data_IF_292337220870
#
_entry.id   IF_292337220870
#
_cell.length_a   1.000
_cell.length_b   1.000
_cell.length_c   1.000
_cell.angle_alpha   90.00
_cell.angle_beta   90.00
_cell.angle_gamma   90.00
#
_symmetry.space_group_name_H-M   'P 1'
#
loop_
_entity.id
_entity.type
_entity.pdbx_description
1 polymer ?
#
# COMPACT_ATOMS: atom_id res chain seq x y z
N UNK A 1 -16.16 -11.34 13.60
CA UNK A 1 -16.87 -9.61 13.75
C UNK A 1 -16.06 -9.64 12.56
N UNK A 2 -16.91 -8.41 11.39
CA UNK A 2 -16.63 -7.76 10.01
C UNK A 2 -15.83 -6.65 10.92
N UNK A 3 -14.89 -5.90 10.61
CA UNK A 3 -14.56 -4.93 10.74
C UNK A 3 -15.25 -3.69 10.79
N UNK A 4 -15.83 -3.02 11.73
CA UNK A 4 -16.66 -1.66 11.09
C UNK A 4 -15.42 -0.33 10.41
N UNK A 5 -15.89 -0.57 9.68
CA UNK A 5 -15.58 0.46 7.78
C UNK A 5 -14.02 0.27 8.16
N UNK A 6 -13.02 -0.88 7.45
CA UNK A 6 -12.24 -1.30 7.13
C UNK A 6 -11.46 -0.34 6.31
N UNK A 7 -10.22 0.34 7.22
CA UNK A 7 -9.52 0.97 6.04
C UNK A 7 -9.31 0.69 4.71
N UNK A 8 -8.89 1.57 3.75
CA UNK A 8 -8.45 0.90 2.46
C UNK A 8 -6.66 0.26 2.86
N UNK A 9 -6.23 -0.60 2.27
CA UNK A 9 -5.48 -0.67 2.21
C UNK A 9 -3.88 -0.47 2.09
N UNK A 10 -3.84 0.65 1.31
CA UNK A 10 -3.01 1.50 0.95
C UNK A 10 -2.96 2.90 1.76
N UNK A 11 -4.46 3.01 2.11
CA UNK A 11 -3.75 4.04 3.44
C UNK A 11 -3.14 3.58 4.71
N UNK A 12 -3.40 2.23 4.96
CA UNK A 12 -2.87 1.75 6.55
C UNK A 12 -1.79 1.85 5.68
N UNK A 13 -1.05 1.24 4.58
CA UNK A 13 0.26 1.22 4.10
C UNK A 13 0.89 2.19 4.61
N UNK A 14 0.53 3.65 4.37
CA UNK A 14 0.90 5.20 3.97
C UNK A 14 1.12 5.35 5.43
N UNK A 15 -0.06 5.15 6.34
CA UNK A 15 -0.04 5.28 7.68
C UNK A 15 1.01 5.09 8.71
N UNK A 16 1.27 3.29 8.12
CA UNK A 16 1.97 2.44 9.64
C UNK A 16 3.04 2.41 9.23
N UNK A 17 4.12 2.23 7.70
CA UNK A 17 4.97 2.01 7.46
C UNK A 17 5.97 3.32 6.33
N UNK A 18 5.00 4.03 5.14
CA UNK A 18 5.51 4.78 4.93
C UNK A 18 6.47 5.90 5.42
N UNK A 19 4.68 6.64 5.94
CA UNK A 19 4.76 8.67 6.99
C UNK A 19 6.22 7.85 8.28
N UNK A 20 6.09 6.87 9.05
CA UNK A 20 7.07 6.69 10.21
C UNK A 20 8.04 6.12 9.76
N UNK A 21 8.93 5.58 9.06
CA UNK A 21 10.20 5.66 8.21
C UNK A 21 10.46 5.98 7.47
N UNK A 22 9.39 7.16 6.78
CA UNK A 22 10.22 8.16 5.73
C UNK A 22 10.24 7.68 4.07
N UNK A 23 9.66 6.31 4.05
CA UNK A 23 10.06 5.80 3.10
C UNK A 23 9.38 6.34 2.14
N UNK A 24 10.09 6.03 0.91
CA UNK A 24 9.24 6.52 -1.04
C UNK A 24 8.64 5.48 -1.01
N UNK A 25 7.58 5.77 -2.22
CA UNK A 25 7.17 4.87 -3.00
C UNK A 25 7.86 4.15 -3.59
N UNK A 26 8.98 4.59 -4.65
CA UNK A 26 9.82 3.95 -5.24
C UNK A 26 10.53 2.83 -4.32
N UNK A 27 11.05 3.33 -3.48
CA UNK A 27 12.02 1.98 -2.46
C UNK A 27 11.00 1.25 -2.25
N UNK A 28 9.87 1.29 -1.31
CA UNK A 28 8.57 0.21 -1.02
C UNK A 28 8.36 -0.53 -2.62
N UNK A 29 8.16 0.09 -3.86
CA UNK A 29 7.90 -1.03 -4.33
C UNK A 29 8.78 -1.49 -5.30
N UNK A 30 10.02 -1.13 -4.89
CA UNK A 30 11.01 -2.08 -5.25
C UNK A 30 11.65 -3.03 -4.56
N UNK A 31 11.01 -2.97 -2.92
CA UNK A 31 11.34 -3.93 -2.05
C UNK A 31 10.38 -5.26 -2.03
N UNK A 32 8.94 -4.90 -2.72
CA UNK A 32 7.72 -5.29 -2.68
C UNK A 32 7.92 -6.28 -4.46
N UNK A 33 8.88 -6.10 -5.48
CA UNK A 33 9.08 -6.51 -6.03
C UNK A 33 7.92 -6.11 -7.12
N UNK A 34 7.27 -4.88 -6.86
CA UNK A 34 6.19 -4.98 -7.98
C UNK A 34 6.91 -2.98 -8.54
N UNK A 35 5.85 -2.95 -9.54
CA UNK A 35 5.89 -1.81 -10.26
C UNK A 35 5.36 -0.49 -9.31
N UNK A 36 6.18 0.84 -9.56
CA UNK A 36 5.87 2.15 -8.64
C UNK A 36 4.04 2.32 -9.15
N UNK A 37 4.31 2.38 -9.84
CA UNK A 37 2.78 2.72 -10.77
C UNK A 37 1.61 1.99 -9.80
N UNK A 38 2.08 0.61 -9.45
CA UNK A 38 0.67 -0.38 -9.07
C UNK A 38 0.68 0.28 -7.95
N UNK A 39 1.56 0.11 -6.62
CA UNK A 39 2.04 0.41 -5.47
C UNK A 39 0.92 1.71 -5.69
N UNK A 40 1.40 2.51 -6.11
CA UNK A 40 1.08 4.34 -6.73
C UNK A 40 -0.76 4.16 -6.41
N UNK A 41 -1.28 3.62 -7.46
CA UNK A 41 -3.00 2.83 -6.97
C UNK A 41 -3.51 2.82 -6.11
N UNK A 42 -2.68 2.00 -5.42
CA UNK A 42 -2.57 1.22 -3.85
C UNK A 42 -2.87 2.35 -2.82
N UNK A 43 -1.58 2.92 -2.69
CA UNK A 43 -1.51 3.98 -2.00
C UNK A 43 -2.79 5.60 -2.14
N UNK A 44 -3.23 5.44 -2.97
CA UNK A 44 -4.03 6.79 -3.69
C UNK A 44 -5.32 5.87 -3.89
N UNK A 45 -5.86 4.70 -3.01
CA UNK A 45 -7.16 4.04 -3.05
C UNK A 45 -7.60 3.45 -4.14
N UNK A 46 -6.91 3.76 -5.50
CA UNK A 46 -7.46 3.04 -6.71
C UNK A 46 -7.76 1.85 -6.95
N UNK A 47 -6.80 0.97 -6.48
CA UNK A 47 -6.83 -0.58 -6.77
C UNK A 47 -6.64 -0.94 -5.34
N UNK A 48 -7.45 -2.37 -5.24
CA UNK A 48 -6.88 -3.46 -3.83
C UNK A 48 -5.47 -3.62 -4.36
N UNK A 49 -5.16 -4.81 -3.01
CA UNK A 49 -4.16 -5.55 -3.07
C UNK A 49 -4.62 -7.14 -4.22
N UNK A 50 -3.86 -7.08 -4.95
CA UNK A 50 -4.10 -8.91 -5.67
C UNK A 50 -3.51 -9.89 -4.79
N UNK A 51 -3.89 -11.39 -5.39
CA UNK A 51 -3.61 -12.12 -4.47
C UNK A 51 -2.34 -12.05 -4.56
N UNK A 52 -1.86 -12.36 -5.85
CA UNK A 52 -0.34 -12.17 -6.53
C UNK A 52 0.74 -11.76 -6.11
N UNK A 53 0.41 -10.37 -5.07
CA UNK A 53 1.11 -9.34 -3.80
C UNK A 53 1.28 -9.80 -2.69
N UNK A 54 0.37 -10.71 -2.33
CA UNK A 54 0.20 -11.32 -1.08
C UNK A 54 0.89 -12.15 -0.73
#
# INVERSE_FOLDING_TARGET
MAMYNPPHPGEFILATYMEPYGLSCRYLAEQLDVSPSTLSRILKQQSGVSPEMA
#
